data_IF_346574360763
#
_entry.id   IF_346574360763
#
_cell.length_a   1.000
_cell.length_b   1.000
_cell.length_c   1.000
_cell.angle_alpha   90.00
_cell.angle_beta   90.00
_cell.angle_gamma   90.00
#
_symmetry.space_group_name_H-M   'P 1'
#
loop_
_entity.id
_entity.type
_entity.pdbx_description
1 polymer ?
#
# COMPACT_ATOMS: atom_id res chain seq x y z
N UNK A 1 9.35 23.59 4.73
CA UNK A 1 9.23 25.11 4.67
C UNK A 1 7.82 25.34 5.81
N UNK A 2 8.13 25.96 6.72
CA UNK A 2 6.77 26.15 7.11
C UNK A 2 5.64 27.41 6.63
N UNK A 3 4.00 26.54 6.26
CA UNK A 3 3.43 27.11 5.87
C UNK A 3 2.57 27.98 7.32
N UNK A 4 1.92 28.84 6.84
CA UNK A 4 1.08 29.51 8.22
C UNK A 4 0.00 29.17 7.51
N UNK A 5 -1.20 28.15 8.70
CA UNK A 5 -2.30 27.72 8.27
C UNK A 5 -3.37 28.20 9.43
N UNK A 6 -4.53 28.98 8.59
CA UNK A 6 -5.40 29.85 9.57
C UNK A 6 -6.22 28.29 9.63
N UNK A 7 -6.55 27.93 10.93
CA UNK A 7 -7.75 27.15 10.76
C UNK A 7 -8.98 27.81 11.27
N UNK A 8 -9.93 27.01 11.58
CA UNK A 8 -10.97 27.76 12.30
C UNK A 8 -11.18 26.88 13.52
N UNK A 9 -11.81 27.17 14.09
CA UNK A 9 -11.30 27.16 16.01
C UNK A 9 -12.15 25.47 16.20
N UNK A 10 -12.75 24.82 15.58
CA UNK A 10 -13.00 23.52 15.37
C UNK A 10 -12.01 22.45 14.87
N UNK A 11 -11.68 22.87 13.61
CA UNK A 11 -10.76 22.26 12.96
C UNK A 11 -9.48 22.70 13.93
N UNK A 12 -9.03 23.51 14.41
CA UNK A 12 -7.63 23.59 15.26
C UNK A 12 -8.07 22.48 16.73
N UNK A 13 -8.93 22.55 17.09
CA UNK A 13 -9.73 21.83 18.46
C UNK A 13 -9.53 19.88 17.64
N UNK A 14 -9.92 20.23 16.89
CA UNK A 14 -9.95 18.59 16.15
C UNK A 14 -8.34 18.10 15.99
N UNK A 15 -7.66 18.88 14.88
CA UNK A 15 -6.35 18.33 14.96
C UNK A 15 -5.37 17.91 16.21
N UNK A 16 -5.98 19.22 17.47
CA UNK A 16 -5.32 19.24 18.71
C UNK A 16 -5.87 17.50 19.38
N UNK A 17 -7.04 17.36 19.71
CA UNK A 17 -7.33 16.27 20.08
C UNK A 17 -6.85 15.10 19.08
N UNK A 18 -6.75 14.52 17.58
CA UNK A 18 -5.94 13.75 16.87
C UNK A 18 -4.93 13.73 17.53
N UNK A 19 -4.24 14.69 17.74
CA UNK A 19 -3.04 14.90 18.06
C UNK A 19 -2.38 14.04 19.16
N UNK A 20 -3.24 14.46 20.29
CA UNK A 20 -3.38 14.40 21.49
C UNK A 20 -3.33 12.47 21.92
N UNK A 21 -4.40 11.77 21.03
CA UNK A 21 -5.06 10.50 20.89
C UNK A 21 -4.06 9.57 20.03
N UNK A 22 -3.23 10.54 18.94
CA UNK A 22 -1.90 9.23 17.99
C UNK A 22 -0.76 9.70 18.80
N UNK A 23 -0.10 10.69 19.59
CA UNK A 23 1.21 10.92 20.29
C UNK A 23 1.67 11.71 19.38
N UNK A 24 1.05 12.24 18.36
CA UNK A 24 2.01 12.68 16.93
C UNK A 24 1.66 14.18 17.14
N UNK A 25 2.70 15.12 16.80
CA UNK A 25 2.64 16.78 16.30
C UNK A 25 1.40 16.66 15.54
N UNK A 26 1.00 18.18 16.19
CA UNK A 26 -0.35 18.74 15.23
C UNK A 26 -0.40 18.67 13.87
N UNK A 27 1.32 18.85 13.08
CA UNK A 27 1.76 19.27 11.97
C UNK A 27 2.03 17.93 10.94
N UNK A 28 2.31 16.73 11.69
CA UNK A 28 2.02 15.63 11.77
C UNK A 28 0.68 14.59 10.78
N UNK A 29 -0.02 15.38 12.16
CA UNK A 29 -1.74 14.72 11.48
C UNK A 29 -2.34 15.63 10.27
N UNK A 30 -2.18 17.29 10.14
CA UNK A 30 -2.34 17.74 9.39
C UNK A 30 -1.52 17.63 7.64
N UNK A 31 -0.67 17.31 7.93
CA UNK A 31 0.33 16.87 6.55
C UNK A 31 -0.14 15.24 6.49
N UNK A 32 -0.43 14.33 6.91
CA UNK A 32 -1.17 13.51 7.05
C UNK A 32 -2.36 13.42 6.53
N UNK A 33 -3.30 14.35 6.42
CA UNK A 33 -4.83 14.07 6.73
C UNK A 33 -4.55 15.12 5.01
N UNK A 34 -3.82 16.04 4.48
CA UNK A 34 -3.14 16.71 3.51
C UNK A 34 -3.01 15.37 2.17
N UNK A 35 -1.95 14.57 2.85
CA UNK A 35 -1.61 13.28 1.96
C UNK A 35 -2.44 12.71 1.33
N UNK A 36 -3.42 11.89 1.88
CA UNK A 36 -4.83 10.97 2.26
C UNK A 36 -5.52 11.83 1.39
N UNK A 37 -5.85 13.08 1.37
CA UNK A 37 -6.86 13.86 0.61
C UNK A 37 -6.49 14.07 -0.98
N UNK A 38 -5.22 14.33 -1.02
CA UNK A 38 -4.45 14.72 -2.40
C UNK A 38 -4.17 13.52 -2.85
N UNK A 39 -3.87 11.86 -1.97
CA UNK A 39 -3.50 10.81 -2.85
C UNK A 39 -1.72 10.68 -2.88
N UNK A 40 -0.87 11.73 -1.89
CA UNK A 40 0.51 11.90 -2.18
C UNK A 40 0.73 10.40 -1.05
N UNK A 41 0.13 9.88 -0.41
CA UNK A 41 0.70 8.95 0.35
C UNK A 41 1.15 7.67 -0.39
N UNK A 42 2.26 7.09 0.20
CA UNK A 42 2.98 5.75 -0.36
C UNK A 42 1.96 4.67 -1.01
N UNK A 43 1.34 4.87 0.03
CA UNK A 43 0.09 3.82 0.15
C UNK A 43 -0.97 3.77 -0.58
N UNK A 44 -1.28 4.86 -0.94
CA UNK A 44 -2.15 5.19 -2.01
C UNK A 44 -1.70 5.22 -3.70
N UNK A 45 -0.43 5.83 -3.72
CA UNK A 45 0.03 5.47 -4.95
C UNK A 45 0.33 4.09 -5.62
N UNK A 46 0.76 3.08 -4.23
CA UNK A 46 0.53 2.15 -4.27
C UNK A 46 -0.24 1.32 -4.89
N UNK A 47 -1.22 1.55 -4.38
CA UNK A 47 -2.84 0.84 -4.11
C UNK A 47 -3.27 1.24 -5.56
N UNK A 48 -3.16 2.61 -6.42
CA UNK A 48 -3.25 2.99 -7.37
C UNK A 48 -2.97 2.52 -8.52
N UNK A 49 -1.41 1.74 -8.14
CA UNK A 49 -0.36 0.83 -9.18
C UNK A 49 -1.00 -0.24 -9.65
N UNK A 50 -1.57 -1.23 -8.24
CA UNK A 50 -1.87 -2.41 -8.13
C UNK A 50 -3.23 -2.32 -9.10
N UNK A 51 -4.11 -1.24 -8.96
CA UNK A 51 -5.78 -1.04 -9.57
C UNK A 51 -5.39 -0.75 -10.68
N UNK A 52 -4.38 -0.27 -11.58
CA UNK A 52 -4.01 -0.15 -12.83
C UNK A 52 -3.56 -0.97 -13.21
N UNK A 53 -2.75 -2.24 -12.49
CA UNK A 53 -2.39 -3.35 -13.19
C UNK A 53 -3.60 -4.50 -13.29
N UNK A 54 -4.36 -4.32 -12.43
CA UNK A 54 -5.72 -5.09 -12.42
C UNK A 54 -6.22 -4.97 -13.50
N UNK A 55 -6.62 -3.66 -13.71
CA UNK A 55 -7.49 -2.86 -15.26
C UNK A 55 -7.12 -2.94 -16.35
N UNK A 56 -5.78 -2.94 -16.38
CA UNK A 56 -4.87 -3.67 -17.77
C UNK A 56 -5.14 -5.44 -17.80
N UNK A 57 -5.35 -5.90 -16.69
CA UNK A 57 -5.48 -7.08 -16.81
C UNK A 57 -3.63 -7.41 -17.13
N UNK A 58 -2.76 -6.68 -16.30
CA UNK A 58 -1.12 -7.46 -16.16
C UNK A 58 -1.25 -8.17 -15.31
N UNK A 59 -2.23 -7.72 -14.30
CA UNK A 59 -1.87 -8.95 -13.06
C UNK A 59 -3.26 -9.43 -12.77
N UNK A 60 -3.92 -10.76 -12.21
CA UNK A 60 -5.01 -10.81 -11.85
C UNK A 60 -5.13 -11.06 -10.06
N UNK A 61 -6.42 -10.85 -9.86
CA UNK A 61 -6.91 -11.17 -8.55
C UNK A 61 -6.60 -12.59 -8.14
N UNK A 62 -5.76 -12.28 -7.37
CA UNK A 62 -5.63 -14.17 -6.43
C UNK A 62 -7.19 -14.53 -6.38
N UNK A 63 -6.78 -15.91 -6.51
CA UNK A 63 -8.19 -16.86 -6.76
C UNK A 63 -7.86 -17.39 -5.32
N UNK A 64 -7.08 -17.97 -4.25
CA UNK A 64 -6.63 -18.09 -3.37
C UNK A 64 -6.04 -17.65 -2.33
N UNK A 65 -6.33 -17.94 -0.99
CA UNK A 65 -5.39 -16.85 -0.31
C UNK A 65 -3.69 -17.46 0.08
N UNK A 66 -3.03 -16.39 0.10
CA UNK A 66 -1.65 -16.80 0.46
C UNK A 66 -0.89 -17.72 1.01
N UNK A 67 -0.57 -18.73 0.90
CA UNK A 67 0.19 -19.99 1.98
C UNK A 67 1.66 -19.85 1.51
N UNK A 68 2.39 -19.60 2.62
CA UNK A 68 4.02 -19.73 2.84
C UNK A 68 4.52 -20.92 2.62
N UNK A 69 5.38 -21.63 1.42
CA UNK A 69 6.09 -22.51 1.61
C UNK A 69 6.63 -23.01 2.50
N UNK A 70 6.09 -24.18 2.83
CA UNK A 70 7.16 -25.03 3.86
C UNK A 70 7.82 -26.19 3.57
N UNK A 71 7.81 -26.69 2.21
CA UNK A 71 9.01 -27.73 2.11
C UNK A 71 9.67 -27.15 0.66
N UNK A 72 11.17 -27.41 1.03
CA UNK A 72 12.22 -27.21 -0.42
C UNK A 72 12.07 -28.25 -0.81
N UNK A 73 12.47 -28.03 -2.43
CA UNK A 73 12.62 -28.87 -3.44
C UNK A 73 13.87 -28.33 -3.93
N UNK A 74 14.72 -29.60 -4.36
CA UNK A 74 16.17 -29.58 -4.89
C UNK A 74 16.01 -29.40 -6.22
N UNK A 75 16.70 -28.63 -6.61
CA UNK A 75 16.83 -29.05 -8.35
C UNK A 75 17.90 -29.73 -9.17
N UNK A 76 17.58 -30.48 -10.35
CA UNK A 76 18.39 -31.36 -10.65
C UNK A 76 18.84 -30.00 -11.33
N UNK A 77 20.01 -30.98 -11.63
CA UNK A 77 21.40 -29.92 -12.57
C UNK A 77 20.67 -29.87 -13.56
N UNK A 78 20.66 -28.66 -14.18
CA UNK A 78 20.24 -27.81 -15.61
C UNK A 78 19.12 -27.13 -15.40
N UNK A 79 17.85 -27.49 -14.63
CA UNK A 79 17.14 -27.37 -14.54
C UNK A 79 16.77 -25.76 -14.02
N UNK A 80 16.14 -24.95 -14.65
CA UNK A 80 16.00 -23.61 -13.95
C UNK A 80 14.49 -23.47 -13.56
N UNK A 81 13.92 -22.39 -12.39
CA UNK A 81 12.97 -22.62 -11.48
C UNK A 81 11.93 -21.79 -12.72
N UNK A 82 12.66 -20.72 -13.41
CA UNK A 82 11.52 -20.67 -14.20
C UNK A 82 10.69 -22.32 -14.84
N UNK A 83 11.03 -23.04 -15.25
CA UNK A 83 10.86 -23.89 -15.49
C UNK A 83 9.75 -24.76 -14.91
N UNK A 84 9.60 -24.02 -13.34
CA UNK A 84 8.99 -24.79 -12.63
C UNK A 84 7.04 -24.11 -12.76
N UNK A 85 7.35 -22.92 -13.41
CA UNK A 85 6.45 -22.13 -13.08
C UNK A 85 5.28 -22.18 -14.54
N UNK A 86 5.37 -23.86 -14.59
CA UNK A 86 4.92 -23.84 -16.61
C UNK A 86 3.37 -23.55 -16.27
N UNK A 87 2.79 -22.58 -17.35
CA UNK A 87 1.75 -21.97 -17.49
C UNK A 87 0.46 -22.73 -17.70
N UNK A 88 0.42 -24.15 -17.26
CA UNK A 88 -0.70 -24.97 -17.76
C UNK A 88 -1.58 -25.50 -16.90
N UNK A 89 -1.56 -24.84 -15.95
CA UNK A 89 -2.93 -24.86 -14.55
C UNK A 89 -4.00 -23.52 -15.03
N UNK A 90 -4.18 -22.94 -15.95
CA UNK A 90 -5.25 -22.45 -16.23
C UNK A 90 -6.22 -22.77 -16.54
N UNK A 91 -7.03 -23.95 -16.17
CA UNK A 91 -8.81 -23.77 -16.21
C UNK A 91 -9.30 -23.95 -15.49
#
# INVERSE_FOLDING_TARGET
MATNLRLRPDAEQAVRIEAERTGRSQQAVIREAIDRRLGLSSTDLAAREVDTLLVTGAVRVPRTPYRKATTRITLPAGLRSAELLDRSDRS
#
